data_IF_039414284267
#
_entry.id   IF_039414284267
#
_cell.length_a   1.000
_cell.length_b   1.000
_cell.length_c   1.000
_cell.angle_alpha   90.00
_cell.angle_beta   90.00
_cell.angle_gamma   90.00
#
_symmetry.space_group_name_H-M   'P 1'
#
loop_
_entity.id
_entity.type
_entity.pdbx_description
1 polymer ?
#
# COMPACT_ATOMS: atom_id res chain seq x y z
N UNK A 1 -9.65 -4.35 21.52
CA UNK A 1 -10.63 -4.74 20.48
C UNK A 1 -11.81 -4.07 21.20
N UNK A 2 -13.17 -4.02 20.01
CA UNK A 2 -14.32 -3.91 20.71
C UNK A 2 -15.20 -5.11 20.64
N UNK A 3 -16.83 -5.05 21.47
CA UNK A 3 -17.04 -6.07 21.59
C UNK A 3 -18.67 -5.61 21.06
N UNK A 4 -19.47 -6.00 19.89
CA UNK A 4 -20.86 -5.60 20.47
C UNK A 4 -21.79 -6.79 19.98
N UNK A 5 -22.97 -6.59 20.78
CA UNK A 5 -24.38 -6.88 20.49
C UNK A 5 -25.19 -6.64 19.82
N UNK A 6 -25.42 -7.43 18.93
CA UNK A 6 -26.16 -6.88 17.76
C UNK A 6 -27.46 -7.56 17.57
N UNK A 7 -28.75 -6.89 17.34
CA UNK A 7 -30.40 -7.12 17.39
C UNK A 7 -30.48 -7.86 16.17
N UNK A 8 -31.18 -9.05 16.19
CA UNK A 8 -31.01 -10.13 14.61
C UNK A 8 -31.72 -9.15 13.23
N UNK A 9 -32.15 -8.15 13.99
CA UNK A 9 -32.93 -6.85 13.18
C UNK A 9 -32.48 -5.91 12.85
N UNK A 10 -31.14 -5.79 12.79
CA UNK A 10 -30.53 -4.41 13.04
C UNK A 10 -30.58 -3.47 11.52
N UNK A 11 -30.91 -2.61 11.73
CA UNK A 11 -30.99 -2.24 9.95
C UNK A 11 -29.72 -1.63 9.66
N UNK A 12 -28.45 -1.43 10.94
CA UNK A 12 -27.31 -1.28 9.62
C UNK A 12 -26.37 -2.07 10.25
N UNK A 13 -26.57 -3.50 10.36
CA UNK A 13 -25.50 -4.69 9.88
C UNK A 13 -26.13 -5.79 9.39
N UNK A 14 -27.29 -5.43 8.68
CA UNK A 14 -28.33 -6.60 8.10
C UNK A 14 -27.38 -7.66 7.46
N UNK A 15 -26.25 -7.57 6.81
CA UNK A 15 -25.63 -8.79 5.99
C UNK A 15 -24.42 -9.19 7.25
N UNK A 16 -24.52 -9.10 8.67
CA UNK A 16 -23.79 -10.03 9.36
C UNK A 16 -24.55 -11.56 9.57
N UNK A 17 -24.27 -12.30 9.05
CA UNK A 17 -24.43 -13.57 9.79
C UNK A 17 -24.15 -14.13 11.60
N UNK A 18 -24.75 -13.71 12.34
CA UNK A 18 -24.96 -14.04 14.08
C UNK A 18 -24.52 -15.59 14.20
N UNK A 19 -23.80 -16.25 15.24
CA UNK A 19 -23.72 -17.23 15.46
C UNK A 19 -24.77 -17.53 16.65
N UNK A 20 -25.05 -18.75 16.75
CA UNK A 20 -26.13 -19.37 17.47
C UNK A 20 -25.96 -19.62 18.87
N UNK A 21 -24.34 -20.14 18.76
CA UNK A 21 -23.96 -20.39 19.99
C UNK A 21 -23.12 -18.88 21.05
N UNK A 22 -23.76 -19.00 22.37
CA UNK A 22 -22.80 -17.94 23.09
C UNK A 22 -21.17 -17.76 22.94
N UNK A 23 -20.20 -18.93 23.12
CA UNK A 23 -18.90 -18.78 22.63
C UNK A 23 -18.56 -18.69 21.31
N UNK A 24 -19.56 -18.24 20.26
CA UNK A 24 -18.87 -18.18 19.05
C UNK A 24 -19.37 -16.83 18.44
N UNK A 25 -18.37 -16.23 17.62
CA UNK A 25 -18.25 -14.94 17.61
C UNK A 25 -18.02 -14.27 16.05
N UNK A 26 -18.65 -13.51 15.31
CA UNK A 26 -18.06 -12.73 13.90
C UNK A 26 -17.20 -11.89 13.94
N UNK A 27 -15.67 -12.24 13.54
CA UNK A 27 -14.80 -11.27 13.71
C UNK A 27 -14.87 -10.25 12.33
N UNK A 28 -14.21 -8.87 12.78
CA UNK A 28 -13.87 -8.37 11.76
C UNK A 28 -12.66 -8.52 10.38
N UNK A 29 -12.79 -7.75 9.41
CA UNK A 29 -11.76 -8.76 8.44
C UNK A 29 -10.45 -8.16 8.74
N UNK A 30 -10.03 -6.93 9.22
CA UNK A 30 -8.68 -6.32 9.70
C UNK A 30 -8.44 -7.14 10.94
N UNK A 31 -8.97 -7.54 11.93
CA UNK A 31 -8.35 -7.89 13.07
C UNK A 31 -8.38 -10.04 12.53
N UNK A 32 -8.59 -10.38 11.73
CA UNK A 32 -8.69 -11.71 11.10
C UNK A 32 -6.96 -11.74 10.65
N UNK A 33 -6.79 -10.71 9.66
CA UNK A 33 -5.75 -10.46 8.94
C UNK A 33 -4.61 -10.13 10.15
N UNK A 34 -4.85 -8.87 10.77
CA UNK A 34 -3.89 -8.50 11.38
C UNK A 34 -3.04 -9.81 12.70
N UNK A 35 -4.00 -11.12 13.16
CA UNK A 35 -3.71 -11.57 13.40
C UNK A 35 -3.65 -13.01 13.14
N UNK A 36 -3.49 -12.96 11.58
CA UNK A 36 -3.42 -14.13 10.84
C UNK A 36 -4.36 -15.49 11.52
N UNK A 37 -5.53 -14.86 11.65
CA UNK A 37 -6.47 -15.80 11.89
C UNK A 37 -7.39 -16.61 11.01
N UNK A 38 -8.01 -17.50 11.43
CA UNK A 38 -8.89 -18.45 10.50
C UNK A 38 -9.96 -18.65 10.91
N UNK A 39 -11.54 -18.79 10.15
CA UNK A 39 -12.63 -19.47 11.01
C UNK A 39 -12.41 -20.82 11.73
N UNK A 40 -12.87 -20.86 12.73
CA UNK A 40 -12.63 -21.70 13.58
C UNK A 40 -12.10 -21.68 14.81
N UNK A 41 -10.78 -20.97 14.72
CA UNK A 41 -9.79 -20.55 15.46
C UNK A 41 -10.60 -19.71 16.90
N UNK A 42 -9.94 -19.86 17.96
CA UNK A 42 -10.00 -19.58 19.65
C UNK A 42 -9.54 -17.96 19.71
N UNK A 43 -10.18 -17.13 20.04
CA UNK A 43 -9.60 -15.87 20.40
C UNK A 43 -9.62 -15.68 21.91
N UNK A 44 -8.50 -15.26 22.63
CA UNK A 44 -8.10 -14.79 23.87
C UNK A 44 -8.56 -13.27 24.20
N UNK A 45 -9.47 -12.63 25.14
CA UNK A 45 -10.36 -11.04 25.12
C UNK A 45 -9.68 -10.96 26.57
N UNK A 46 -9.07 -9.94 26.50
CA UNK A 46 -8.65 -9.65 28.09
C UNK A 46 -9.34 -8.58 28.47
N UNK A 47 -10.44 -8.00 29.61
CA UNK A 47 -11.51 -6.85 29.87
C UNK A 47 -10.26 -6.19 30.16
N UNK A 48 -10.20 -5.00 29.52
CA UNK A 48 -10.01 -3.66 29.95
C UNK A 48 -9.62 -3.57 31.58
N UNK A 49 -8.53 -3.31 32.34
CA UNK A 49 -8.42 -2.85 33.45
C UNK A 49 -8.97 -4.33 34.78
N UNK A 50 -9.16 -5.25 34.16
CA UNK A 50 -9.21 -6.65 34.61
C UNK A 50 -8.61 -7.76 34.17
N UNK A 51 -8.41 -8.56 35.07
CA UNK A 51 -7.70 -10.38 34.70
C UNK A 51 -8.64 -11.52 34.06
N UNK A 52 -10.09 -10.74 34.15
CA UNK A 52 -11.33 -11.49 33.29
C UNK A 52 -10.48 -12.21 31.83
N UNK A 53 -10.32 -13.08 31.34
CA UNK A 53 -10.22 -13.63 29.90
C UNK A 53 -11.39 -14.32 29.74
N UNK A 54 -12.13 -13.72 28.34
CA UNK A 54 -12.99 -14.24 27.83
C UNK A 54 -12.26 -15.36 26.63
N UNK A 55 -13.23 -16.69 26.31
CA UNK A 55 -12.84 -17.39 25.24
C UNK A 55 -13.76 -17.12 24.17
N UNK A 56 -13.11 -16.76 22.87
CA UNK A 56 -14.42 -17.40 21.62
C UNK A 56 -14.13 -17.49 20.85
N UNK A 57 -14.59 -18.72 20.01
CA UNK A 57 -14.61 -19.27 19.02
C UNK A 57 -14.96 -18.30 17.30
N UNK A 58 -14.23 -18.27 16.59
CA UNK A 58 -14.57 -18.04 15.50
C UNK A 58 -15.65 -18.34 14.33
N UNK A 59 -16.42 -17.61 14.67
CA UNK A 59 -17.33 -18.58 13.54
C UNK A 59 -17.91 -18.15 12.10
N UNK A 60 -17.14 -16.35 11.82
CA UNK A 60 -17.25 -15.82 10.57
C UNK A 60 -17.08 -14.84 10.29
N UNK A 61 -16.22 -14.20 9.25
CA UNK A 61 -15.62 -12.69 9.25
C UNK A 61 -17.05 -11.90 8.76
N UNK A 62 -16.60 -10.73 9.11
CA UNK A 62 -17.63 -9.71 8.65
C UNK A 62 -16.35 -8.57 7.76
N UNK A 63 -16.74 -7.95 6.71
CA UNK A 63 -16.02 -7.01 5.67
C UNK A 63 -15.76 -5.61 7.21
N UNK A 64 -14.69 -5.44 7.48
CA UNK A 64 -15.01 -4.29 8.39
C UNK A 64 -13.71 -3.61 8.52
N UNK A 65 -13.27 -2.68 8.02
CA UNK A 65 -11.75 -1.77 8.07
C UNK A 65 -11.81 -0.99 9.14
N UNK A 66 -12.76 -0.27 9.86
CA UNK A 66 -13.08 0.40 10.64
C UNK A 66 -12.49 0.36 11.68
N UNK A 67 -12.58 -0.62 12.58
CA UNK A 67 -11.60 -0.64 13.91
C UNK A 67 -11.74 -2.94 14.29
N UNK A 68 -11.09 -3.00 15.20
CA UNK A 68 -11.21 -4.42 15.28
C UNK A 68 -12.17 -4.55 16.47
N UNK A 69 -12.88 -5.96 16.11
CA UNK A 69 -14.08 -6.14 16.38
C UNK A 69 -14.80 -7.22 16.46
N UNK A 70 -15.53 -7.89 17.67
CA UNK A 70 -15.74 -9.15 17.26
C UNK A 70 -17.38 -8.52 17.67
N UNK A 71 -18.63 -9.37 16.82
CA UNK A 71 -20.05 -9.32 16.79
C UNK A 71 -20.75 -10.43 17.49
N UNK A 72 -21.30 -10.14 18.27
CA UNK A 72 -22.45 -11.86 18.87
C UNK A 72 -24.15 -10.88 18.68
N UNK A 73 -24.68 -12.52 18.99
CA UNK A 73 -26.29 -11.71 19.55
C UNK A 73 -26.27 -10.73 20.82
N UNK A 74 -27.13 -9.73 20.72
CA UNK A 74 -27.33 -8.85 21.86
C UNK A 74 -27.56 -9.75 23.59
N UNK A 75 -28.56 -10.63 23.26
CA UNK A 75 -28.82 -11.78 24.41
C UNK A 75 -27.61 -12.23 25.01
N UNK A 76 -26.72 -13.14 23.85
CA UNK A 76 -25.26 -13.35 24.33
C UNK A 76 -24.61 -12.38 24.70
N UNK A 77 -24.13 -11.20 24.24
CA UNK A 77 -23.71 -10.08 24.22
C UNK A 77 -23.84 -10.11 26.12
N UNK A 78 -24.93 -9.34 26.79
CA UNK A 78 -25.55 -8.82 27.86
C UNK A 78 -24.82 -10.16 28.82
N UNK A 79 -25.43 -11.64 28.39
CA UNK A 79 -25.46 -12.61 29.72
C UNK A 79 -23.52 -13.13 29.54
N UNK A 80 -22.84 -12.45 28.69
CA UNK A 80 -21.39 -12.75 28.92
C UNK A 80 -20.72 -11.90 29.17
N UNK A 81 -21.35 -10.62 29.46
CA UNK A 81 -20.20 -8.88 29.90
C UNK A 81 -21.07 -8.73 30.99
N UNK A 82 -22.20 -9.68 31.61
CA UNK A 82 -22.89 -9.30 32.77
C UNK A 82 -23.57 -7.95 32.76
N UNK A 83 -24.24 -7.33 31.53
CA UNK A 83 -25.02 -6.58 31.38
C UNK A 83 -26.40 -6.51 31.60
N UNK A 84 -27.18 -5.39 31.88
CA UNK A 84 -28.64 -5.36 31.90
C UNK A 84 -29.24 -5.79 30.44
N UNK A 85 -30.41 -6.03 30.49
CA UNK A 85 -31.20 -6.49 29.39
C UNK A 85 -31.24 -5.17 28.70
N UNK A 86 -31.00 -4.93 27.67
CA UNK A 86 -31.37 -3.90 26.74
C UNK A 86 -30.08 -2.65 27.04
N UNK A 87 -29.34 -3.27 27.50
CA UNK A 87 -28.15 -2.39 27.50
C UNK A 87 -27.47 -1.65 26.38
N UNK A 88 -27.46 -0.28 26.29
CA UNK A 88 -26.66 -0.32 25.05
C UNK A 88 -25.89 0.96 25.48
N UNK A 89 -25.02 1.71 25.16
CA UNK A 89 -23.85 2.66 24.96
C UNK A 89 -23.37 3.85 23.70
N UNK A 90 -24.58 3.80 22.78
CA UNK A 90 -24.67 4.28 21.86
C UNK A 90 -25.40 4.44 20.83
N UNK A 91 -25.41 5.21 19.49
CA UNK A 91 -26.73 5.06 18.83
C UNK A 91 -26.01 5.25 17.30
N UNK A 92 -26.75 4.32 16.36
CA UNK A 92 -26.40 5.16 14.94
C UNK A 92 -27.46 5.22 14.43
N UNK A 93 -27.50 6.68 13.94
CA UNK A 93 -28.31 7.38 13.07
C UNK A 93 -28.00 7.79 11.65
N UNK A 94 -29.28 8.10 11.25
CA UNK A 94 -28.79 9.40 9.71
C UNK A 94 -28.81 10.42 10.11
N UNK A 95 -29.35 10.56 11.02
CA UNK A 95 -30.09 12.05 11.49
C UNK A 95 -29.73 12.34 12.99
N UNK A 96 -29.21 13.77 12.74
CA UNK A 96 -28.82 14.52 14.50
C UNK A 96 -30.16 14.48 15.06
N UNK A 97 -29.95 13.53 16.36
CA UNK A 97 -30.73 13.75 17.51
C UNK A 97 -30.70 14.38 18.36
N UNK A 98 -31.91 15.30 18.51
CA UNK A 98 -32.06 16.64 19.20
C UNK A 98 -32.92 16.18 20.32
N UNK A 99 -33.24 15.14 21.04
CA UNK A 99 -34.11 14.33 21.66
C UNK A 99 -32.93 14.13 23.05
N UNK A 100 -31.88 13.78 22.72
CA UNK A 100 -30.71 13.52 23.43
C UNK A 100 -30.11 14.75 24.22
N UNK A 101 -30.34 14.57 25.70
CA UNK A 101 -29.62 15.21 26.76
C UNK A 101 -28.24 15.56 26.39
N UNK A 102 -27.52 17.18 26.24
CA UNK A 102 -25.95 16.98 25.56
C UNK A 102 -25.74 15.93 27.45
N UNK A 103 -25.85 16.21 28.36
CA UNK A 103 -24.81 15.85 29.84
C UNK A 103 -24.59 14.31 29.66
N UNK A 104 -25.91 13.73 28.69
CA UNK A 104 -25.51 12.04 28.25
C UNK A 104 -24.57 11.69 26.73
N UNK A 105 -24.03 12.62 26.36
CA UNK A 105 -23.49 12.77 25.07
C UNK A 105 -22.04 12.74 25.26
N UNK A 106 -21.55 11.35 25.98
CA UNK A 106 -20.16 11.83 25.63
C UNK A 106 -19.21 12.10 24.17
N UNK A 107 -19.66 11.77 23.35
CA UNK A 107 -19.17 12.15 21.58
C UNK A 107 -20.23 11.97 20.62
N UNK A 108 -20.07 12.24 20.07
CA UNK A 108 -20.72 12.37 18.42
C UNK A 108 -19.72 12.29 16.93
N UNK A 109 -19.83 11.26 16.65
CA UNK A 109 -18.89 11.74 15.29
C UNK A 109 -19.46 11.02 13.88
N UNK A 110 -19.39 12.48 13.39
CA UNK A 110 -20.15 12.45 12.23
C UNK A 110 -18.94 11.96 10.67
N UNK A 111 -19.27 11.82 9.80
CA UNK A 111 -18.77 11.55 8.64
C UNK A 111 -17.53 12.46 8.04
N UNK A 112 -18.29 13.67 8.34
CA UNK A 112 -16.80 14.75 7.78
C UNK A 112 -15.93 14.73 8.78
N UNK A 113 -16.14 14.20 10.60
CA UNK A 113 -14.53 14.31 11.75
C UNK A 113 -14.28 13.02 11.09
N UNK A 114 -14.18 12.02 10.69
CA UNK A 114 -13.86 11.21 9.74
C UNK A 114 -12.90 11.64 9.29
N UNK A 115 -13.62 12.10 7.79
CA UNK A 115 -12.58 12.31 6.59
C UNK A 115 -11.90 13.67 7.18
N UNK A 116 -12.11 14.34 8.10
CA UNK A 116 -11.05 15.74 8.33
C UNK A 116 -9.93 14.72 9.25
N UNK A 117 -9.90 14.09 9.92
CA UNK A 117 -9.12 13.63 10.85
C UNK A 117 -8.00 12.37 9.40
N UNK A 118 -8.62 12.29 8.41
CA UNK A 118 -8.07 11.01 7.15
C UNK A 118 -7.36 11.94 6.50
N UNK A 119 -7.98 13.46 6.40
CA UNK A 119 -7.26 14.10 5.33
C UNK A 119 -6.15 14.70 5.65
N UNK A 120 -6.42 15.54 7.28
CA UNK A 120 -5.12 16.15 8.17
C UNK A 120 -3.88 14.90 8.13
N UNK A 121 -4.16 13.52 8.48
CA UNK A 121 -2.97 12.41 8.13
C UNK A 121 -2.72 12.95 6.66
N UNK A 122 -3.18 12.50 5.94
CA UNK A 122 -2.60 12.51 4.37
C UNK A 122 -1.83 13.57 4.03
N UNK A 123 -2.30 14.96 4.18
CA UNK A 123 -2.03 16.22 4.06
C UNK A 123 -0.43 16.46 5.20
N UNK A 124 -0.28 16.08 5.86
CA UNK A 124 0.85 15.83 7.06
C UNK A 124 1.90 15.07 6.11
N UNK A 125 1.58 13.87 6.14
CA UNK A 125 2.29 13.02 5.33
C UNK A 125 2.49 13.11 3.54
N UNK A 126 1.95 13.71 3.38
CA UNK A 126 2.08 13.86 1.52
C UNK A 126 3.65 14.78 1.34
N UNK A 127 3.58 16.03 2.18
CA UNK A 127 5.13 16.73 1.54
C UNK A 127 6.05 15.71 1.78
N UNK A 128 6.64 14.38 3.19
CA UNK A 128 7.65 13.71 3.11
C UNK A 128 7.26 12.56 1.87
N UNK A 129 6.18 12.22 1.55
CA UNK A 129 6.16 11.30 0.27
C UNK A 129 6.50 12.20 -0.59
N UNK A 130 6.08 13.33 -0.77
CA UNK A 130 6.70 13.69 -2.47
C UNK A 130 8.19 14.27 -2.02
N UNK A 131 8.77 14.73 -1.34
CA UNK A 131 10.25 14.43 -1.19
C UNK A 131 11.10 13.35 -1.65
N UNK A 132 10.29 11.97 -0.74
CA UNK A 132 10.92 10.66 -0.88
C UNK A 132 10.80 10.37 -2.27
N UNK A 133 9.70 10.57 -2.86
CA UNK A 133 9.44 10.75 -4.56
C UNK A 133 10.31 11.27 -5.62
N UNK A 134 11.03 12.53 -5.57
CA UNK A 134 11.66 13.39 -6.28
C UNK A 134 13.00 12.46 -5.97
N UNK A 135 13.49 12.27 -5.16
CA UNK A 135 14.90 11.72 -4.32
C UNK A 135 15.05 10.90 -4.81
N UNK A 136 13.84 9.79 -5.32
CA UNK A 136 13.99 7.93 -5.85
C UNK A 136 13.77 8.33 -7.06
N UNK A 137 13.22 9.38 -7.81
CA UNK A 137 13.50 10.05 -8.81
C UNK A 137 15.10 10.50 -9.58
N UNK A 138 15.53 10.73 -9.22
CA UNK A 138 16.81 11.25 -9.05
C UNK A 138 17.72 10.39 -9.16
N UNK A 139 17.68 9.77 -7.99
CA UNK A 139 18.61 8.00 -7.70
C UNK A 139 18.59 7.27 -9.13
N UNK A 140 17.46 6.95 -9.73
CA UNK A 140 16.68 6.28 -10.26
C UNK A 140 18.05 6.98 -11.34
N UNK A 141 17.85 8.45 -12.37
CA UNK A 141 17.63 9.08 -12.70
C UNK A 141 19.82 8.64 -13.14
N UNK A 142 20.15 9.08 -11.99
CA UNK A 142 21.65 8.79 -11.76
C UNK A 142 22.30 7.37 -11.96
N UNK A 143 21.45 6.21 -11.70
CA UNK A 143 22.06 4.44 -11.61
C UNK A 143 21.93 4.22 -13.12
N UNK A 144 20.55 4.54 -13.67
CA UNK A 144 20.54 4.53 -15.23
C UNK A 144 21.84 5.56 -16.13
N UNK A 145 22.46 7.02 -15.62
CA UNK A 145 23.15 7.66 -16.32
C UNK A 145 24.76 6.60 -15.85
N UNK A 146 24.80 6.22 -14.90
CA UNK A 146 26.15 5.30 -14.94
C UNK A 146 26.34 4.52 -15.65
N UNK A 147 25.34 3.31 -15.60
CA UNK A 147 24.77 2.05 -16.29
C UNK A 147 25.73 2.16 -17.64
N UNK A 148 24.62 3.29 -18.13
CA UNK A 148 24.31 3.39 -19.68
C UNK A 148 25.72 4.41 -20.30
N UNK A 149 26.61 5.38 -19.06
CA UNK A 149 27.90 5.59 -19.47
C UNK A 149 28.77 4.54 -19.54
N UNK A 150 28.55 3.79 -18.49
CA UNK A 150 29.72 2.46 -18.49
C UNK A 150 29.28 1.36 -19.47
N UNK A 151 28.33 1.41 -20.24
CA UNK A 151 27.98 0.64 -21.66
C UNK A 151 28.93 1.54 -22.75
N UNK A 152 28.58 3.17 -23.25
CA UNK A 152 29.08 3.84 -23.73
C UNK A 152 31.03 3.44 -23.82
N UNK A 153 31.28 3.75 -22.53
CA UNK A 153 32.62 3.82 -22.21
C UNK A 153 33.21 2.53 -22.88
N UNK A 154 32.70 0.89 -22.25
CA UNK A 154 33.11 -0.24 -22.39
C UNK A 154 33.24 -0.68 -24.34
N UNK A 155 32.26 -0.05 -24.99
CA UNK A 155 32.35 -0.28 -26.13
C UNK A 155 32.86 1.33 -26.92
N UNK A 156 33.44 2.20 -26.49
CA UNK A 156 34.06 3.53 -27.20
C UNK A 156 34.39 2.88 -28.81
N UNK A 157 35.26 1.64 -28.44
CA UNK A 157 36.46 1.18 -30.01
C UNK A 157 35.32 0.94 -30.79
N UNK A 158 34.19 -0.07 -30.86
CA UNK A 158 33.16 -0.35 -31.68
C UNK A 158 32.44 0.63 -31.94
N UNK A 159 32.11 1.66 -31.25
CA UNK A 159 31.58 3.23 -31.72
C UNK A 159 32.52 4.16 -32.54
N UNK A 160 33.50 4.23 -32.35
CA UNK A 160 34.47 5.15 -32.61
C UNK A 160 34.78 3.96 -34.17
N UNK A 161 34.61 2.72 -34.42
CA UNK A 161 34.94 1.66 -35.78
C UNK A 161 33.64 2.00 -36.76
N UNK A 162 32.84 2.05 -36.31
CA UNK A 162 31.15 2.35 -37.02
C UNK A 162 31.26 3.67 -37.12
N UNK A 163 32.24 4.51 -36.65
CA UNK A 163 32.30 6.00 -37.28
C UNK A 163 32.76 6.22 -38.04
N UNK A 164 34.37 5.52 -38.37
CA UNK A 164 35.03 5.15 -39.33
C UNK A 164 34.69 4.45 -40.49
N UNK A 165 33.17 3.50 -40.51
CA UNK A 165 32.78 3.05 -41.46
C UNK A 165 31.52 3.89 -42.45
N UNK A 166 31.65 5.25 -41.95
CA UNK A 166 31.09 6.48 -42.24
C UNK A 166 29.71 6.68 -41.97
N UNK A 167 29.57 5.76 -40.55
CA UNK A 167 28.04 6.12 -40.00
C UNK A 167 27.73 7.47 -39.04
N UNK A 168 27.03 8.26 -39.03
CA UNK A 168 26.85 9.36 -38.00
C UNK A 168 27.44 8.80 -36.46
N UNK A 169 27.42 10.11 -36.04
CA UNK A 169 27.57 9.83 -34.83
C UNK A 169 25.86 9.57 -33.92
N UNK A 170 24.91 10.02 -34.67
CA UNK A 170 23.39 9.20 -34.47
C UNK A 170 22.90 8.25 -34.87
N UNK A 171 23.50 7.49 -35.76
CA UNK A 171 23.14 6.27 -36.25
C UNK A 171 23.94 5.14 -35.18
N UNK A 172 24.93 5.38 -34.99
CA UNK A 172 25.96 4.56 -34.21
C UNK A 172 24.97 5.07 -32.69
N UNK A 173 25.16 5.57 -32.23
CA UNK A 173 24.26 5.80 -30.77
C UNK A 173 22.67 5.29 -31.01
N UNK A 174 21.96 5.24 -32.21
CA UNK A 174 20.54 4.59 -32.37
C UNK A 174 20.88 3.23 -31.89
N UNK A 175 22.01 2.16 -32.62
CA UNK A 175 21.87 1.45 -32.83
C UNK A 175 21.94 0.65 -31.51
N UNK A 176 22.89 0.89 -30.66
CA UNK A 176 22.97 1.06 -29.01
C UNK A 176 21.62 1.43 -28.43
N UNK A 177 21.32 2.44 -28.19
CA UNK A 177 19.96 2.98 -27.90
C UNK A 177 19.30 2.11 -28.22
N UNK A 178 18.55 1.49 -29.29
CA UNK A 178 17.34 0.76 -29.37
C UNK A 178 17.15 -0.51 -28.14
N UNK A 179 18.67 -1.31 -28.29
CA UNK A 179 18.81 -2.31 -27.56
C UNK A 179 18.23 -2.15 -26.36
N UNK A 180 19.24 -1.52 -25.74
CA UNK A 180 19.14 -1.00 -24.22
C UNK A 180 17.30 -0.40 -23.68
N UNK A 181 17.15 0.13 -24.65
CA UNK A 181 15.72 0.60 -24.69
C UNK A 181 14.72 0.01 -24.51
N UNK A 182 14.81 -0.91 -25.56
CA UNK A 182 13.75 -2.38 -25.26
C UNK A 182 13.65 -2.75 -23.78
N UNK A 183 15.03 -3.48 -23.74
CA UNK A 183 15.43 -4.15 -22.31
C UNK A 183 14.59 -3.35 -21.00
N UNK A 184 15.21 -1.99 -20.97
CA UNK A 184 14.87 -0.85 -20.08
C UNK A 184 13.06 -0.83 -19.91
N UNK A 185 12.38 -0.99 -21.06
CA UNK A 185 10.68 -1.19 -20.95
C UNK A 185 10.62 -2.06 -20.76
N UNK A 186 10.83 -3.05 -21.25
CA UNK A 186 10.49 -4.91 -20.69
C UNK A 186 10.76 -4.54 -19.23
N UNK A 187 11.65 -4.60 -19.09
CA UNK A 187 12.58 -4.85 -17.16
C UNK A 187 11.07 -3.84 -16.39
N UNK A 188 10.77 -2.54 -17.06
CA UNK A 188 9.93 -1.72 -16.67
C UNK A 188 8.67 -3.00 -16.24
N UNK A 189 8.07 -2.90 -17.19
CA UNK A 189 6.80 -3.34 -17.11
C UNK A 189 6.63 -4.82 -16.72
N UNK A 190 8.09 -5.71 -16.70
CA UNK A 190 7.57 -7.13 -16.23
C UNK A 190 8.52 -6.50 -14.28
N UNK A 191 8.68 -5.54 -14.10
CA UNK A 191 9.36 -5.25 -12.81
C UNK A 191 8.24 -5.25 -11.87
N UNK A 192 7.06 -4.31 -12.66
CA UNK A 192 5.72 -4.35 -11.98
C UNK A 192 5.00 -5.77 -11.26
N UNK A 193 4.91 -7.07 -11.92
CA UNK A 193 4.62 -8.26 -11.51
C UNK A 193 5.75 -8.47 -10.75
N UNK A 194 6.24 -8.37 -10.63
CA UNK A 194 7.19 -8.85 -9.26
C UNK A 194 7.19 -7.89 -8.12
N UNK A 195 7.67 -6.29 -8.17
CA UNK A 195 7.68 -5.40 -6.91
C UNK A 195 6.18 -5.19 -6.20
N UNK A 196 5.15 -5.52 -6.97
CA UNK A 196 3.81 -5.30 -6.68
C UNK A 196 3.03 -6.73 -5.36
N UNK A 197 3.29 -7.21 -5.51
CA UNK A 197 3.62 -8.84 -4.52
C UNK A 197 4.41 -8.66 -3.44
N UNK A 198 5.89 -8.64 -3.62
CA UNK A 198 6.85 -7.36 -2.48
C UNK A 198 6.04 -6.81 -1.76
N UNK A 199 5.91 -5.61 -2.13
CA UNK A 199 5.31 -4.38 -1.55
C UNK A 199 4.12 -4.75 -0.68
N UNK A 200 3.52 -5.50 -1.18
CA UNK A 200 1.90 -6.24 -0.79
C UNK A 200 2.51 -6.79 1.25
N UNK A 201 3.71 -7.88 0.74
CA UNK A 201 3.91 -8.57 2.05
C UNK A 201 4.93 -7.69 3.05
N UNK A 202 5.64 -7.07 2.49
CA UNK A 202 6.29 -5.88 3.37
C UNK A 202 5.41 -5.13 3.79
N UNK A 203 4.59 -4.21 3.45
CA UNK A 203 3.58 -3.29 3.96
C UNK A 203 2.57 -4.74 5.17
N UNK A 204 2.14 -5.81 4.91
CA UNK A 204 1.19 -6.72 5.55
C UNK A 204 2.44 -7.22 6.86
N UNK A 205 3.90 -7.66 6.74
CA UNK A 205 4.84 -7.57 7.70
C UNK A 205 4.91 -6.39 8.69
N UNK A 206 5.09 -4.98 8.15
CA UNK A 206 5.10 -3.71 8.81
C UNK A 206 3.89 -3.49 9.74
N UNK A 207 2.74 -3.81 9.63
CA UNK A 207 1.58 -3.71 10.16
C UNK A 207 1.39 -4.53 10.98
N UNK A 208 1.90 -5.41 10.57
CA UNK A 208 1.81 -7.06 11.64
C UNK A 208 2.65 -6.60 12.86
N UNK A 209 3.64 -6.12 12.84
CA UNK A 209 5.11 -5.99 13.53
C UNK A 209 4.91 -5.16 14.55
N UNK A 210 4.60 -3.56 13.55
CA UNK A 210 4.97 -2.07 14.16
C UNK A 210 3.82 -1.59 14.49
N UNK A 211 2.93 -1.36 13.94
CA UNK A 211 1.21 -0.52 13.96
C UNK A 211 0.42 -1.63 15.26
N UNK A 212 -0.67 -0.79 16.14
CA UNK A 212 -1.55 -1.41 16.58
C UNK A 212 -2.68 -1.76 16.13
N UNK A 213 -2.77 -0.91 14.86
CA UNK A 213 -3.63 -0.67 13.93
C UNK A 213 -3.72 -1.70 12.90
N UNK A 214 -5.09 -1.95 11.85
CA UNK A 214 -4.39 -2.56 10.48
C UNK A 214 -5.10 -1.68 9.41
N UNK A 215 -4.53 -1.23 8.36
CA UNK A 215 -5.15 -0.63 7.23
C UNK A 215 -4.65 -1.94 6.15
N UNK A 216 -5.56 -1.84 5.18
CA UNK A 216 -5.54 -2.52 4.16
C UNK A 216 -5.13 -1.84 2.92
N UNK A 217 -4.31 -2.81 2.19
CA UNK A 217 -3.14 -2.33 0.96
C UNK A 217 -4.03 -2.19 0.03
N UNK A 218 -3.92 -0.88 -0.64
CA UNK A 218 -4.53 -0.70 -1.47
C UNK A 218 -3.81 0.29 -2.44
N UNK A 219 -3.56 -0.11 -3.73
CA UNK A 219 -3.20 0.93 -4.71
C UNK A 219 -3.73 1.18 -5.87
N UNK A 220 -4.01 2.49 -6.07
CA UNK A 220 -4.74 3.10 -7.30
C UNK A 220 -4.58 2.10 -8.55
N UNK A 221 -5.12 1.74 -9.40
CA UNK A 221 -5.00 1.66 -10.71
C UNK A 221 -3.79 2.34 -11.65
N UNK A 222 -4.33 3.76 -11.06
CA UNK A 222 -3.15 4.35 -11.76
C UNK A 222 -1.74 4.68 -11.79
N UNK A 223 -1.51 4.28 -10.48
CA UNK A 223 -0.08 4.70 -9.63
C UNK A 223 0.78 3.63 -10.68
N UNK A 224 0.43 2.26 -10.95
CA UNK A 224 1.70 1.39 -11.66
C UNK A 224 2.02 1.93 -12.64
N UNK A 225 0.82 2.15 -13.63
CA UNK A 225 1.19 2.76 -15.04
C UNK A 225 1.88 4.07 -15.19
N UNK A 226 1.58 5.07 -13.91
CA UNK A 226 2.62 6.28 -13.82
C UNK A 226 3.84 6.32 -13.57
N UNK A 227 4.38 4.97 -12.95
CA UNK A 227 5.48 4.59 -11.87
C UNK A 227 6.40 4.52 -13.87
N UNK A 228 5.83 3.25 -14.40
CA UNK A 228 6.20 2.99 -15.59
C UNK A 228 6.71 4.30 -16.82
N UNK A 229 5.30 5.22 -16.47
CA UNK A 229 5.83 6.81 -17.40
C UNK A 229 7.01 7.49 -16.97
N UNK A 230 6.97 7.26 -15.50
CA UNK A 230 7.78 8.27 -15.13
C UNK A 230 9.64 7.66 -15.60
N UNK A 231 9.19 6.32 -15.14
CA UNK A 231 10.71 5.48 -15.63
C UNK A 231 11.00 5.39 -17.05
N UNK A 232 10.03 5.40 -18.35
CA UNK A 232 10.42 5.59 -19.52
C UNK A 232 10.93 6.87 -19.89
N UNK A 233 9.70 7.92 -19.45
CA UNK A 233 10.55 9.77 -19.83
C UNK A 233 11.68 9.62 -18.87
N UNK A 234 12.40 9.04 -17.55
CA UNK A 234 13.50 9.66 -17.14
C UNK A 234 14.50 9.03 -18.00
N UNK A 235 14.62 7.46 -18.63
CA UNK A 235 15.43 7.14 -19.32
C UNK A 235 15.93 7.90 -20.34
N UNK A 236 14.55 8.10 -21.14
CA UNK A 236 14.70 9.24 -22.26
C UNK A 236 15.76 10.37 -22.71
N UNK A 237 15.25 10.78 -20.96
CA UNK A 237 15.90 11.83 -20.22
C UNK A 237 18.00 11.89 -20.94
N UNK A 238 17.79 10.37 -19.63
CA UNK A 238 19.28 10.56 -20.08
C UNK A 238 20.10 9.64 -21.35
N UNK A 239 19.25 8.99 -21.87
CA UNK A 239 19.46 8.67 -23.49
C UNK A 239 20.00 10.21 -24.42
N UNK A 240 19.50 11.33 -23.97
CA UNK A 240 19.48 12.27 -24.97
C UNK A 240 20.91 12.91 -24.48
N UNK A 241 21.21 13.07 -22.63
CA UNK A 241 22.13 13.16 -22.70
C UNK A 241 23.61 12.42 -22.23
N UNK A 242 23.31 11.00 -23.14
CA UNK A 242 24.15 10.34 -23.69
C UNK A 242 24.47 10.63 -24.84
N UNK A 243 23.49 10.50 -25.79
CA UNK A 243 23.99 10.65 -27.05
C UNK A 243 24.97 12.11 -27.37
N UNK A 244 24.68 13.42 -26.47
CA UNK A 244 25.81 14.21 -26.77
C UNK A 244 27.55 13.59 -26.73
N UNK A 245 27.30 12.66 -25.38
CA UNK A 245 28.54 12.35 -24.98
C UNK A 245 29.00 11.57 -26.23
N UNK A 246 28.38 10.35 -26.78
CA UNK A 246 28.50 9.71 -28.03
C UNK A 246 29.10 10.36 -29.02
N UNK A 247 28.72 11.58 -29.59
CA UNK A 247 29.55 12.72 -30.47
C UNK A 247 30.43 13.25 -30.52
N UNK A 248 31.25 12.71 -28.96
CA UNK A 248 32.36 13.36 -28.53
C UNK A 248 33.40 11.96 -28.70
N UNK A 249 33.35 11.29 -28.93
CA UNK A 249 34.28 9.92 -29.23
C UNK A 249 34.89 10.09 -30.24
N UNK A 250 36.54 10.37 -30.24
CA UNK A 250 36.74 10.38 -32.03
C UNK A 250 36.76 9.66 -32.31
N UNK A 251 37.54 10.09 -33.62
CA UNK A 251 37.37 8.69 -34.37
C UNK A 251 39.22 7.93 -33.93
N UNK A 252 40.11 8.67 -33.71
CA UNK A 252 41.14 8.61 -33.37
C UNK A 252 41.74 7.39 -32.91
N UNK A 253 40.40 7.13 -31.54
CA UNK A 253 40.39 6.52 -30.12
C UNK A 253 40.86 4.65 -30.82
N UNK A 254 39.84 4.56 -31.56
CA UNK A 254 40.08 3.14 -32.24
C UNK A 254 41.71 2.61 -32.80
N UNK A 255 42.01 3.61 -33.47
CA UNK A 255 43.43 3.52 -34.23
C UNK A 255 44.57 3.63 -33.19
N UNK A 256 44.03 4.22 -31.81
CA UNK A 256 45.38 4.15 -30.85
C UNK A 256 45.28 2.76 -30.26
N UNK A 257 44.47 1.62 -30.12
CA UNK A 257 44.30 0.37 -29.87
C UNK A 257 44.74 -0.75 -30.08
N UNK A 258 45.10 -0.11 -32.09
CA UNK A 258 45.67 -1.03 -32.58
C UNK A 258 46.88 -1.13 -33.29
N UNK A 259 47.89 -0.41 -31.95
CA UNK A 259 49.09 -0.41 -32.17
C UNK A 259 49.84 -1.06 -30.85
#
# INVERSE_FOLDING_TARGET
>A
ISAYGIKEKSKYLTSIKLPQNRNQVVATSNYMEKYDLKIGDTVRIKKKYSDKIYKFKIAGVYQYTGSFGIFMKEGYFEKTFNKKKGYYNGYFSDYKLKELKKEYIATTITKEDLKKVSRQLADSMSAAFNTIKVFAVVLYMLVIYLLAKIIVEKNSNAISMIKILGYTSNEAGKLYNRATGIVVVLSLIGGIFVIEPVLEKLYKFMLRSKMRGWLDYYIPSWVLPSVVIIGIVSYFIIQSILLLKIRKISMSEALKTME
#
